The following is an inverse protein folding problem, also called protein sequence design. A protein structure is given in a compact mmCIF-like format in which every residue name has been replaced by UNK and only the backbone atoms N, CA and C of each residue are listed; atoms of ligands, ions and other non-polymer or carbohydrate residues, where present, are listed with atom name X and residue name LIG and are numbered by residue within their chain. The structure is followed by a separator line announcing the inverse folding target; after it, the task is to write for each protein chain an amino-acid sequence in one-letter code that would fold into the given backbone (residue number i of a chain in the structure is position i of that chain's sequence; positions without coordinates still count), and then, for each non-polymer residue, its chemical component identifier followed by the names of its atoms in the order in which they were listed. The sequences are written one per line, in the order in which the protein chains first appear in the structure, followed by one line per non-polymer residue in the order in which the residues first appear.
data_IF_926311168545
#
_entry.id   IF_926311168545
#
_cell.length_a   1.000
_cell.length_b   1.000
_cell.length_c   1.000
_cell.angle_alpha   90.00
_cell.angle_beta   90.00
_cell.angle_gamma   90.00
#
_symmetry.space_group_name_H-M   'P 1'
#
loop_
_entity.id
_entity.type
_entity.pdbx_description
1 polymer ?
#
# COMPACT_ATOMS: atom_id res chain seq x y z
N UNK A 1 -26.31 24.85 24.91
CA UNK A 1 -26.20 25.50 24.21
C UNK A 1 -25.27 24.65 23.60
N UNK A 2 -25.48 24.22 21.93
CA UNK A 2 -24.88 23.63 21.28
C UNK A 2 -23.33 23.73 20.72
N UNK A 3 -22.28 23.73 21.12
CA UNK A 3 -21.35 23.93 20.89
C UNK A 3 -20.91 23.78 19.11
N UNK A 4 -21.24 24.42 18.13
CA UNK A 4 -21.19 24.48 16.66
C UNK A 4 -19.60 24.00 16.98
N UNK A 5 -19.55 22.94 15.99
CA UNK A 5 -17.86 22.23 15.86
C UNK A 5 -17.35 23.39 14.88
N UNK A 6 -16.57 24.53 15.19
CA UNK A 6 -15.41 24.86 14.33
C UNK A 6 -14.61 24.37 13.80
N UNK A 7 -14.90 22.70 13.94
CA UNK A 7 -13.67 21.90 12.90
C UNK A 7 -14.09 20.69 12.50
N UNK A 8 -14.10 20.35 10.70
CA UNK A 8 -14.43 18.97 10.62
C UNK A 8 -13.97 17.96 10.83
N UNK A 9 -13.56 17.58 12.02
CA UNK A 9 -13.07 16.07 12.54
C UNK A 9 -13.48 15.01 11.98
N UNK A 10 -12.42 14.05 11.41
CA UNK A 10 -13.06 13.07 11.14
C UNK A 10 -13.44 12.34 12.24
N UNK A 11 -14.84 11.41 12.21
CA UNK A 11 -15.39 10.34 13.42
C UNK A 11 -14.32 9.16 13.51
N UNK A 12 -14.38 8.37 14.61
CA UNK A 12 -14.06 7.32 15.45
C UNK A 12 -13.98 6.19 14.25
N UNK A 13 -14.93 6.51 13.40
CA UNK A 13 -14.92 4.99 12.30
C UNK A 13 -14.06 5.03 11.43
N UNK A 14 -13.90 6.39 10.80
CA UNK A 14 -13.03 6.77 9.67
C UNK A 14 -11.58 6.82 10.33
N UNK A 15 -11.17 6.94 11.30
CA UNK A 15 -9.87 7.02 12.05
C UNK A 15 -9.53 6.15 12.47
N UNK A 16 -10.04 4.46 12.45
CA UNK A 16 -9.97 3.43 12.62
C UNK A 16 -9.62 2.95 11.28
N UNK A 17 -10.55 3.49 10.20
CA UNK A 17 -10.41 2.76 8.99
C UNK A 17 -9.16 2.77 8.66
N UNK A 18 -8.62 4.00 8.45
CA UNK A 18 -7.80 5.22 7.91
C UNK A 18 -6.14 4.16 8.42
N UNK A 19 -5.97 3.86 9.87
CA UNK A 19 -5.38 3.17 10.50
C UNK A 19 -5.50 2.28 10.42
N UNK A 20 -6.39 1.09 10.46
CA UNK A 20 -6.00 -0.08 9.89
C UNK A 20 -5.97 -0.16 8.25
N UNK A 21 -6.31 0.63 7.23
CA UNK A 21 -5.94 0.69 5.56
C UNK A 21 -4.34 0.91 5.60
N UNK A 22 -3.62 1.74 6.97
CA UNK A 22 -2.06 2.00 6.82
C UNK A 22 -1.70 0.75 7.56
N UNK A 23 -2.09 -0.22 7.92
CA UNK A 23 -1.34 -1.27 8.82
C UNK A 23 -0.83 -0.41 10.27
N UNK A 24 -1.52 0.76 10.85
CA UNK A 24 -0.79 1.10 11.53
C UNK A 24 0.87 1.52 11.31
N UNK A 25 1.16 2.18 10.11
CA UNK A 25 2.68 2.68 9.66
C UNK A 25 2.22 3.47 9.59
N UNK A 26 3.36 4.27 9.48
CA UNK A 26 3.44 5.78 8.78
C UNK A 26 3.49 6.12 7.54
N UNK A 27 2.61 6.40 6.48
CA UNK A 27 2.32 6.98 5.39
C UNK A 27 3.49 8.00 4.52
N UNK A 28 4.13 8.64 5.17
CA UNK A 28 5.42 9.26 4.85
C UNK A 28 6.73 7.91 4.33
N UNK A 29 6.84 7.87 2.58
CA UNK A 29 7.98 7.05 2.34
C UNK A 29 8.92 6.97 3.10
N UNK A 30 9.29 7.68 3.68
CA UNK A 30 11.01 7.91 4.20
C UNK A 30 11.20 7.31 5.74
N UNK A 31 9.60 7.53 6.20
CA UNK A 31 9.52 7.12 7.26
C UNK A 31 9.24 5.79 8.09
N UNK A 32 8.01 5.33 7.53
CA UNK A 32 7.19 3.86 7.49
C UNK A 32 7.29 3.86 8.83
N UNK A 33 7.27 3.98 10.12
CA UNK A 33 7.61 3.83 10.87
C UNK A 33 6.04 3.03 11.44
N UNK A 34 6.16 1.68 12.39
CA UNK A 34 5.36 1.60 13.26
C UNK A 34 5.02 2.46 14.25
N UNK A 35 3.56 2.24 14.48
CA UNK A 35 2.95 3.39 15.28
C UNK A 35 2.43 2.74 16.11
N UNK A 36 2.35 1.17 16.45
CA UNK A 36 1.85 0.54 17.80
C UNK A 36 3.28 -0.48 18.68
N UNK A 37 3.26 -0.16 19.86
CA UNK A 37 3.98 -1.21 20.57
C UNK A 37 3.03 -2.03 21.34
N UNK A 38 3.65 -3.06 22.40
CA UNK A 38 2.83 -3.27 23.32
C UNK A 38 3.39 -2.39 25.05
N UNK A 39 2.46 -2.25 25.93
CA UNK A 39 2.93 -1.77 26.80
C UNK A 39 4.04 -2.82 27.97
N UNK A 40 4.23 -2.34 28.79
CA UNK A 40 4.73 -3.60 30.07
C UNK A 40 3.57 -3.66 30.31
N UNK A 41 2.32 -3.15 30.54
CA UNK A 41 1.16 -3.81 31.11
C UNK A 41 0.29 -4.62 30.01
N UNK A 42 -0.05 -5.90 30.04
CA UNK A 42 -0.73 -7.21 29.57
C UNK A 42 -1.99 -6.11 28.98
N UNK A 43 -2.52 -5.97 29.07
CA UNK A 43 -4.08 -5.17 28.50
C UNK A 43 -3.57 -3.82 28.09
N UNK A 44 -2.65 -2.91 27.94
CA UNK A 44 -2.47 -2.00 27.23
C UNK A 44 -1.15 -1.62 25.98
N UNK A 45 -1.29 -0.88 25.59
CA UNK A 45 -0.41 -0.57 24.32
C UNK A 45 -0.18 0.75 24.36
N UNK A 46 1.19 1.11 23.61
CA UNK A 46 1.49 2.43 23.14
C UNK A 46 0.79 2.73 21.73
N UNK A 47 0.36 3.91 21.52
CA UNK A 47 -0.19 4.34 19.97
C UNK A 47 0.70 5.71 19.96
N UNK A 48 1.14 5.46 18.98
CA UNK A 48 1.74 7.27 18.36
C UNK A 48 1.36 7.71 17.02
N UNK A 49 0.21 6.82 16.75
CA UNK A 49 -0.68 7.41 14.93
C UNK A 49 -1.44 8.31 15.26
N UNK A 50 -1.80 9.19 13.92
CA UNK A 50 -2.74 10.33 13.81
C UNK A 50 -3.41 10.02 12.30
N UNK A 51 -4.71 10.38 12.58
CA UNK A 51 -4.83 10.28 11.33
C UNK A 51 -4.85 11.86 10.86
N UNK A 52 -4.19 12.37 10.14
CA UNK A 52 -3.87 13.92 9.41
C UNK A 52 -5.14 14.50 8.19
N UNK A 53 -5.77 15.62 8.37
CA UNK A 53 -6.19 16.24 7.22
C UNK A 53 -5.43 16.50 6.13
N UNK A 54 -5.75 16.17 4.93
CA UNK A 54 -4.60 16.49 3.99
C UNK A 54 -5.08 17.91 3.29
N UNK A 55 -6.07 18.44 3.43
CA UNK A 55 -6.94 19.55 3.44
C UNK A 55 -7.58 19.72 4.60
N UNK A 56 -7.13 21.21 5.78
CA UNK A 56 -7.76 21.58 7.10
C UNK A 56 -8.99 21.25 7.01
N UNK A 57 -9.81 21.04 8.32
CA UNK A 57 -10.60 20.90 8.61
C UNK A 57 -11.42 21.71 9.06
N UNK A 58 -10.35 22.83 9.33
CA UNK A 58 -11.26 24.99 9.58
C UNK A 58 -10.30 26.01 8.43
N UNK A 59 -11.01 26.54 8.42
CA UNK A 59 -10.30 27.69 7.48
C UNK A 59 -9.22 28.25 7.76
N UNK A 60 -8.67 28.55 9.10
CA UNK A 60 -7.31 28.86 9.47
C UNK A 60 -5.91 27.80 9.42
N UNK A 61 -6.40 26.59 8.93
CA UNK A 61 -5.83 25.76 9.09
C UNK A 61 -4.44 25.12 7.53
N UNK A 62 -3.69 24.30 7.81
CA UNK A 62 -2.83 24.04 6.54
C UNK A 62 -3.64 23.83 5.30
N UNK A 63 -3.33 24.24 4.38
CA UNK A 63 -4.39 23.68 2.97
C UNK A 63 -5.61 24.05 3.08
N UNK A 64 -6.30 24.28 3.77
CA UNK A 64 -7.98 25.01 3.62
C UNK A 64 -8.04 24.84 2.39
N UNK A 65 -9.08 24.24 1.98
CA UNK A 65 -10.11 24.15 0.73
C UNK A 65 -11.49 24.94 0.76
N UNK A 66 -11.54 25.89 0.46
CA UNK A 66 -12.45 26.39 0.45
C UNK A 66 -13.91 25.62 -0.27
N UNK A 67 -13.22 24.80 -1.33
CA UNK A 67 -14.28 24.36 -2.30
C UNK A 67 -14.94 23.29 -1.60
N UNK A 68 -14.86 22.65 -0.89
CA UNK A 68 -14.74 21.26 0.19
C UNK A 68 -15.81 21.51 1.01
N UNK A 69 -16.81 20.72 1.22
CA UNK A 69 -18.03 20.57 2.11
C UNK A 69 -17.59 20.12 3.34
N UNK A 70 -17.76 19.92 4.17
CA UNK A 70 -17.47 19.38 5.90
C UNK A 70 -17.59 18.23 5.98
N UNK A 71 -18.53 17.95 5.08
CA UNK A 71 -18.72 15.92 4.85
C UNK A 71 -17.40 15.24 3.93
N UNK A 72 -16.77 16.54 3.02
CA UNK A 72 -15.79 16.29 2.32
C UNK A 72 -14.25 16.50 3.17
N UNK A 73 -14.27 17.16 3.88
CA UNK A 73 -13.14 17.26 4.84
C UNK A 73 -13.09 16.41 5.63
N UNK A 74 -14.27 16.02 6.45
CA UNK A 74 -14.21 14.83 7.22
C UNK A 74 -14.21 13.71 6.83
N UNK A 75 -14.47 13.19 5.20
CA UNK A 75 -14.44 12.20 4.42
C UNK A 75 -12.95 11.25 4.38
N UNK A 76 -12.86 10.12 4.76
CA UNK A 76 -11.81 9.11 4.61
C UNK A 76 -10.61 9.22 3.35
N UNK A 77 -11.11 10.00 2.02
CA UNK A 77 -10.44 10.42 0.97
C UNK A 77 -9.62 11.91 1.28
N UNK A 78 -10.14 12.65 2.13
CA UNK A 78 -9.02 13.77 2.83
C UNK A 78 -8.38 13.42 4.08
N UNK A 79 -8.39 11.96 4.34
CA UNK A 79 -7.45 11.48 5.48
C UNK A 79 -6.16 10.83 5.25
N UNK A 80 -4.85 10.91 6.00
CA UNK A 80 -3.90 10.00 5.38
C UNK A 80 -3.63 9.80 6.81
N UNK A 81 -3.06 8.46 7.33
CA UNK A 81 -2.29 8.15 8.80
C UNK A 81 -1.00 8.53 8.75
N UNK A 82 -0.44 8.85 9.98
CA UNK A 82 0.72 9.36 9.97
C UNK A 82 1.75 9.16 11.60
N UNK A 83 3.02 9.14 11.90
CA UNK A 83 3.14 8.69 12.92
C UNK A 83 3.19 10.41 13.90
N UNK A 84 3.29 10.36 15.19
CA UNK A 84 2.86 12.08 15.40
C UNK A 84 3.87 13.35 14.90
N UNK A 85 5.44 12.52 15.03
CA UNK A 85 6.09 13.40 13.91
C UNK A 85 5.67 13.48 13.11
N UNK A 86 5.86 12.90 11.78
CA UNK A 86 5.18 13.21 10.53
C UNK A 86 3.76 14.25 10.68
N UNK A 87 3.02 13.37 11.49
CA UNK A 87 1.38 14.43 11.34
C UNK A 87 1.65 15.99 11.49
N UNK A 88 2.92 16.16 12.80
CA UNK A 88 2.85 17.85 12.86
C UNK A 88 4.17 17.85 12.22
N UNK A 89 4.68 17.76 11.82
CA UNK A 89 6.11 18.23 10.42
C UNK A 89 5.50 18.71 9.18
N UNK A 90 4.50 17.54 8.75
CA UNK A 90 3.37 18.04 7.55
C UNK A 90 2.38 19.60 7.80
N UNK A 91 2.35 19.77 8.83
CA UNK A 91 1.40 21.37 9.21
C UNK A 91 2.38 22.07 9.71
N UNK A 92 3.89 21.93 10.23
CA UNK A 92 4.13 23.22 9.98
C UNK A 92 4.57 24.31 9.08
N UNK A 93 4.81 25.70 9.32
CA UNK A 93 5.15 26.61 8.03
C UNK A 93 3.38 26.59 7.10
N UNK A 94 2.49 26.19 8.34
CA UNK A 94 1.23 26.20 7.87
C UNK A 94 1.11 25.18 6.10
N UNK A 95 1.51 24.32 6.44
CA UNK A 95 1.92 22.91 5.46
C UNK A 95 2.52 23.66 3.75
N UNK A 96 3.24 24.50 3.77
CA UNK A 96 3.77 25.16 2.53
C UNK A 96 4.69 24.15 2.13
N UNK A 97 5.53 23.66 2.83
CA UNK A 97 6.36 22.28 2.67
C UNK A 97 5.92 21.12 1.96
N UNK A 98 4.35 20.75 2.43
CA UNK A 98 3.67 19.42 2.40
C UNK A 98 2.22 19.66 1.52
N UNK A 99 2.39 19.82 -0.15
CA UNK A 99 1.25 20.43 -1.09
C UNK A 99 0.41 18.58 -0.60
N UNK A 100 -1.27 19.41 -1.43
CA UNK A 100 -2.11 18.43 -0.77
C UNK A 100 -1.69 17.24 -1.75
N UNK A 101 -1.45 17.56 -3.16
CA UNK A 101 -1.08 16.21 -4.42
C UNK A 101 0.16 15.30 -3.66
N UNK A 102 0.98 16.16 -2.69
CA UNK A 102 2.05 15.28 -2.12
C UNK A 102 1.50 14.33 -1.09
N UNK A 103 0.42 14.49 -0.29
CA UNK A 103 0.27 14.33 0.63
C UNK A 103 -0.88 13.08 0.13
N UNK A 104 -1.54 13.56 -0.94
CA UNK A 104 -2.40 12.07 -1.75
C UNK A 104 -1.90 11.46 -2.29
N UNK A 105 -0.71 11.27 -2.91
CA UNK A 105 0.07 10.40 -3.36
C UNK A 105 1.12 9.50 -2.33
N UNK A 106 1.44 10.05 -1.55
CA UNK A 106 1.77 9.43 -0.05
C UNK A 106 1.02 8.46 0.35
N UNK A 107 -0.19 8.96 0.56
CA UNK A 107 -1.17 7.69 1.01
C UNK A 107 -1.57 6.36 -0.19
N UNK A 108 -1.62 7.15 -1.29
CA UNK A 108 -1.87 6.40 -2.80
C UNK A 108 -0.44 5.63 -2.81
N UNK A 109 0.98 5.71 -2.34
CA UNK A 109 2.02 5.01 -1.93
C UNK A 109 2.32 3.82 -1.11
N UNK A 110 1.41 4.63 -0.01
CA UNK A 110 1.57 3.77 1.07
C UNK A 110 0.28 2.52 1.06
N UNK A 111 -0.68 2.99 0.95
CA UNK A 111 -1.72 1.49 0.68
C UNK A 111 -1.28 0.34 -0.47
N UNK A 112 -0.67 1.19 -1.59
CA UNK A 112 -0.07 0.49 -2.53
C UNK A 112 1.18 -1.06 -1.80
N UNK A 113 2.32 -0.01 -1.52
CA UNK A 113 2.98 -0.51 -0.58
C UNK A 113 2.64 -1.89 0.70
N UNK A 114 1.66 -1.18 1.58
CA UNK A 114 1.01 -2.35 2.15
C UNK A 114 0.89 -3.10 1.86
N UNK A 115 -0.12 -3.38 0.52
CA UNK A 115 -1.18 -4.29 -0.05
C UNK A 115 0.44 -5.83 -0.56
N UNK A 116 1.31 -4.98 -1.35
CA UNK A 116 2.44 -5.74 -1.67
C UNK A 116 3.64 -6.33 -0.57
N UNK A 117 3.85 -5.48 1.02
CA UNK A 117 4.56 -6.24 1.70
C UNK A 117 4.29 -6.44 2.49
N UNK A 118 3.13 -5.90 3.16
CA UNK A 118 2.71 -6.31 4.71
C UNK A 118 1.70 -7.78 5.25
N UNK A 119 1.12 -8.11 3.86
CA UNK A 119 0.09 -8.96 3.81
C UNK A 119 0.61 -10.08 3.45
N UNK A 120 0.29 -11.51 3.48
CA UNK A 120 0.47 -12.94 2.66
C UNK A 120 0.28 -12.63 1.20
N UNK A 121 1.56 -11.98 0.60
CA UNK A 121 1.34 -12.07 -0.55
C UNK A 121 0.45 -13.45 -1.26
N UNK A 122 -1.14 -12.59 -1.74
CA UNK A 122 -2.16 -13.38 -2.09
C UNK A 122 -1.25 -13.95 -3.99
N UNK A 123 -0.57 -13.38 -4.26
CA UNK A 123 0.18 -14.28 -5.12
C UNK A 123 1.46 -14.63 -4.95
N UNK A 124 1.56 -16.01 -4.25
CA UNK A 124 2.93 -16.78 -3.96
C UNK A 124 4.08 -16.43 -4.83
N UNK A 125 4.63 -15.79 -4.06
CA UNK A 125 6.19 -15.13 -4.86
C UNK A 125 6.76 -16.27 -5.36
N UNK A 126 6.06 -17.51 -5.55
CA UNK A 126 7.16 -18.79 -5.83
C UNK A 126 5.69 -19.37 -6.86
N UNK A 127 5.73 -19.60 -8.28
CA UNK A 127 4.73 -20.26 -9.36
C UNK A 127 4.85 -21.53 -8.92
N UNK A 128 3.67 -22.17 -8.51
CA UNK A 128 4.01 -23.50 -8.31
C UNK A 128 3.76 -24.59 -9.81
N UNK A 129 4.37 -25.19 -9.91
CA UNK A 129 4.13 -25.62 -11.49
C UNK A 129 3.93 -27.44 -10.96
N UNK A 130 2.99 -27.63 -11.53
CA UNK A 130 2.74 -29.36 -10.94
C UNK A 130 2.18 -29.99 -12.10
N UNK A 131 2.54 -31.49 -12.29
CA UNK A 131 1.68 -32.47 -13.62
C UNK A 131 2.75 -31.96 -14.67
N UNK A 132 1.79 -32.32 -16.09
CA UNK A 132 2.33 -32.85 -17.44
C UNK A 132 2.15 -31.60 -17.87
N UNK A 133 3.13 -30.56 -18.96
CA UNK A 133 2.93 -29.75 -19.41
C UNK A 133 3.84 -30.03 -21.14
N UNK A 134 2.61 -30.21 -21.67
CA UNK A 134 3.36 -30.47 -23.56
C UNK A 134 3.22 -29.28 -24.46
N UNK A 135 4.23 -28.89 -24.94
CA UNK A 135 3.97 -27.85 -26.05
C UNK A 135 4.78 -28.95 -27.56
N UNK A 136 3.84 -28.54 -28.73
CA UNK A 136 4.29 -29.24 -29.47
C UNK A 136 4.35 -27.78 -31.13
N UNK A 137 5.38 -27.55 -31.61
CA UNK A 137 4.82 -26.78 -32.42
C UNK A 137 5.76 -26.65 -33.84
N UNK A 138 5.98 -25.44 -34.52
CA UNK A 138 7.08 -24.94 -35.10
C UNK A 138 7.39 -23.48 -34.61
N UNK A 139 8.71 -23.20 -35.26
CA UNK A 139 9.41 -21.91 -34.51
C UNK A 139 10.14 -21.81 -33.29
N UNK A 140 9.52 -20.82 -32.37
CA UNK A 140 9.92 -21.00 -30.71
C UNK A 140 8.72 -21.99 -30.27
N UNK A 141 9.52 -23.00 -29.13
CA UNK A 141 8.19 -24.10 -28.90
C UNK A 141 8.88 -24.17 -27.04
N UNK A 142 8.48 -23.57 -26.23
CA UNK A 142 8.22 -23.71 -24.78
C UNK A 142 7.43 -24.76 -23.86
N UNK A 143 8.16 -25.88 -23.64
CA UNK A 143 7.10 -27.00 -22.80
C UNK A 143 6.38 -25.75 -21.51
N UNK A 144 7.17 -25.37 -20.73
CA UNK A 144 6.73 -24.34 -19.69
C UNK A 144 7.35 -22.71 -19.71
N UNK A 145 6.73 -21.99 -19.71
CA UNK A 145 7.65 -20.49 -19.43
C UNK A 145 6.42 -19.95 -18.21
N UNK A 146 7.43 -19.57 -17.52
CA UNK A 146 7.06 -18.82 -16.28
C UNK A 146 7.96 -17.29 -15.74
N UNK A 147 7.01 -16.75 -15.03
CA UNK A 147 7.50 -15.43 -15.07
C UNK A 147 7.89 -15.27 -12.88
N UNK A 148 9.30 -14.85 -12.84
CA UNK A 148 9.65 -14.90 -11.27
C UNK A 148 10.45 -16.40 -10.82
N UNK A 149 9.91 -15.99 -9.37
CA UNK A 149 10.57 -17.92 -8.66
C UNK A 149 9.57 -18.37 -8.86
N UNK A 150 10.13 -19.88 -8.96
CA UNK A 150 9.25 -20.95 -9.48
C UNK A 150 9.81 -22.29 -8.39
N UNK A 151 8.21 -23.37 -7.92
CA UNK A 151 8.99 -24.69 -7.55
C UNK A 151 8.15 -25.36 -8.28
N UNK A 152 8.89 -26.42 -8.94
CA UNK A 152 7.91 -27.68 -9.36
C UNK A 152 8.25 -28.63 -7.90
N UNK A 153 6.86 -29.38 -8.51
CA UNK A 153 6.56 -30.29 -7.38
C UNK A 153 7.31 -31.34 -7.85
N UNK A 154 7.54 -32.47 -6.60
CA UNK A 154 8.06 -34.05 -7.20
C UNK A 154 7.26 -34.52 -8.20
N UNK A 155 7.65 -34.91 -9.50
CA UNK A 155 7.13 -35.51 -10.44
C UNK A 155 6.41 -34.38 -11.39
N UNK A 156 6.48 -33.27 -11.82
CA UNK A 156 6.32 -32.26 -12.31
C UNK A 156 7.01 -32.98 -13.85
N UNK A 157 6.64 -32.67 -15.33
CA UNK A 157 6.95 -33.21 -16.43
C UNK A 157 6.84 -31.91 -17.27
N UNK A 158 7.69 -31.33 -18.24
CA UNK A 158 7.76 -30.10 -19.46
C UNK A 158 8.03 -31.00 -20.50
N UNK A 159 7.12 -31.23 -21.39
CA UNK A 159 7.75 -31.89 -23.14
C UNK A 159 7.69 -30.90 -23.78
N UNK A 160 8.66 -30.41 -24.48
CA UNK A 160 8.28 -29.56 -25.72
C UNK A 160 9.04 -30.20 -26.80
N UNK A 161 8.09 -30.73 -28.38
CA UNK A 161 8.44 -31.37 -29.79
C UNK A 161 8.36 -30.20 -30.61
N UNK A 162 8.85 -30.16 -31.80
CA UNK A 162 8.65 -29.45 -32.34
C UNK A 162 9.79 -29.03 -33.80
N UNK A 163 10.18 -28.18 -34.38
CA UNK A 163 10.98 -28.06 -35.49
C UNK A 163 11.71 -26.54 -35.46
N UNK A 164 12.40 -26.27 -35.23
CA UNK A 164 12.82 -24.69 -34.58
C UNK A 164 13.61 -24.80 -33.50
N UNK A 165 13.70 -23.34 -32.25
CA UNK A 165 14.09 -23.66 -31.08
C UNK A 165 13.13 -24.20 -30.09
N UNK A 166 13.80 -24.96 -29.59
CA UNK A 166 12.47 -25.87 -28.28
C UNK A 166 13.75 -25.62 -27.31
N UNK A 167 12.32 -25.66 -26.39
CA UNK A 167 12.78 -25.23 -25.09
C UNK A 167 12.06 -26.12 -24.07
N UNK A 168 12.27 -26.25 -23.05
CA UNK A 168 11.50 -27.37 -22.56
C UNK A 168 11.23 -26.91 -21.11
N UNK A 169 12.11 -26.06 -21.06
CA UNK A 169 11.28 -24.98 -19.20
C UNK A 169 11.92 -23.45 -19.91
N UNK A 170 11.68 -22.06 -19.32
CA UNK A 170 12.00 -20.72 -19.55
C UNK A 170 11.39 -20.60 -18.33
N UNK A 171 12.36 -20.07 -17.38
CA UNK A 171 12.28 -18.80 -15.96
C UNK A 171 12.75 -17.78 -16.33
N UNK A 172 11.86 -16.50 -16.62
CA UNK A 172 12.76 -14.97 -16.52
C UNK A 172 12.03 -14.16 -15.54
N UNK A 173 13.16 -13.43 -14.93
CA UNK A 173 12.64 -12.73 -14.48
C UNK A 173 11.69 -11.84 -14.67
N UNK A 174 10.49 -11.50 -13.26
CA UNK A 174 9.98 -10.25 -13.40
C UNK A 174 10.20 -9.40 -14.12
N UNK A 175 9.65 -8.59 -15.13
CA UNK A 175 10.11 -7.48 -15.60
C UNK A 175 9.66 -6.75 -14.54
N UNK A 176 10.94 -6.11 -13.63
CA UNK A 176 10.74 -4.37 -13.26
C UNK A 176 9.94 -3.76 -14.24
N UNK A 177 8.93 -3.47 -14.21
CA UNK A 177 8.28 -2.82 -14.96
C UNK A 177 9.41 -1.19 -15.25
N UNK A 178 9.63 -0.94 -16.30
CA UNK A 178 10.65 -0.02 -16.16
C UNK A 178 9.49 1.24 -16.51
N UNK A 179 9.52 2.22 -15.39
CA UNK A 179 9.24 3.59 -15.13
C UNK A 179 8.45 4.23 -16.78
#
# INVERSE_FOLDING_TARGET
MNKEKERDEFDQSTIEILAKRASYICSNPECRYLTLCPSEKPDKYIYIGKVSHITAASRNGPRYDLTLTPEQRSSIENGIFLCSNCAEMVDKNKGLDFPVNLLKRWKDEHEIWVRENLNKSVNSLVTVIDGEHHAIGKGEVTGIDAQGPVFFRPGTKSIAEGEGTITATRITNKKEDKK
#
